data_IF_378690348396
#
_entry.id   IF_378690348396
#
_cell.length_a   1.000
_cell.length_b   1.000
_cell.length_c   1.000
_cell.angle_alpha   90.00
_cell.angle_beta   90.00
_cell.angle_gamma   90.00
#
_symmetry.space_group_name_H-M   'P 1'
#
loop_
_entity.id
_entity.type
_entity.pdbx_description
1 polymer ?
#
# COMPACT_ATOMS: atom_id res chain seq x y z
N UNK A 1 -39.11 4.02 -6.41
CA UNK A 1 -37.41 4.55 -7.07
C UNK A 1 -37.38 5.56 -6.16
N UNK A 2 -37.20 5.99 -5.08
CA UNK A 2 -36.54 6.99 -3.86
C UNK A 2 -36.01 5.88 -2.86
N UNK A 3 -36.53 5.05 -2.53
CA UNK A 3 -36.20 3.69 -1.80
C UNK A 3 -34.56 3.40 -2.64
N UNK A 4 -34.91 3.10 -3.21
CA UNK A 4 -33.16 2.71 -4.47
C UNK A 4 -32.51 3.40 -4.39
N UNK A 5 -32.95 4.61 -4.63
CA UNK A 5 -31.79 5.83 -4.92
C UNK A 5 -31.31 6.15 -3.60
N UNK A 6 -31.81 6.61 -2.27
CA UNK A 6 -31.55 6.47 -1.08
C UNK A 6 -30.77 5.14 -0.64
N UNK A 7 -30.59 4.14 -1.12
CA UNK A 7 -30.10 2.80 -0.92
C UNK A 7 -28.86 2.63 -2.21
N UNK A 8 -28.68 3.13 -3.25
CA UNK A 8 -27.74 3.50 -3.69
C UNK A 8 -26.85 4.71 -3.58
N UNK A 9 -27.44 5.58 -2.89
CA UNK A 9 -26.35 6.44 -2.30
C UNK A 9 -25.61 5.84 -1.09
N UNK A 10 -26.48 5.65 -0.12
CA UNK A 10 -25.36 4.99 0.87
C UNK A 10 -24.57 3.61 0.45
N UNK A 11 -24.64 3.08 -0.27
CA UNK A 11 -23.94 1.88 -1.00
C UNK A 11 -22.98 2.83 -1.42
N UNK A 12 -23.13 3.99 -2.07
CA UNK A 12 -21.93 4.88 -3.08
C UNK A 12 -21.25 5.28 -2.29
N UNK A 13 -21.20 6.03 -0.91
CA UNK A 13 -20.50 6.35 0.13
C UNK A 13 -19.45 5.49 1.02
N UNK A 14 -20.22 3.98 1.00
CA UNK A 14 -19.78 3.14 1.40
C UNK A 14 -18.55 2.71 0.72
N UNK A 15 -18.84 2.59 -0.17
CA UNK A 15 -17.70 1.87 -1.01
C UNK A 15 -16.76 3.31 -0.88
N UNK A 16 -16.85 4.67 -1.34
CA UNK A 16 -15.96 5.53 -1.32
C UNK A 16 -14.90 5.73 -0.21
N UNK A 17 -15.81 5.75 0.97
CA UNK A 17 -14.84 5.34 2.66
C UNK A 17 -13.66 5.04 2.56
N UNK A 18 -13.83 3.25 2.39
CA UNK A 18 -12.22 2.43 2.29
C UNK A 18 -11.61 3.05 0.93
N UNK A 19 -11.89 3.51 -0.41
CA UNK A 19 -10.98 4.13 -1.15
C UNK A 19 -10.52 5.14 -1.01
N UNK A 20 -11.31 6.17 -0.49
CA UNK A 20 -10.24 7.14 0.13
C UNK A 20 -9.44 7.14 0.90
N UNK A 21 -9.54 6.46 2.18
CA UNK A 21 -8.63 6.02 3.31
C UNK A 21 -7.39 5.18 2.11
N UNK A 22 -7.85 3.97 1.36
CA UNK A 22 -6.40 3.46 0.62
C UNK A 22 -5.96 4.68 0.14
N UNK A 23 -6.19 5.54 -0.52
CA UNK A 23 -5.39 6.61 -1.46
C UNK A 23 -4.72 7.31 -0.27
N UNK A 24 -5.22 7.72 0.91
CA UNK A 24 -4.34 8.62 1.50
C UNK A 24 -3.26 7.83 2.80
N UNK A 25 -3.70 6.70 2.78
CA UNK A 25 -2.35 5.63 2.92
C UNK A 25 -1.54 5.79 2.35
N UNK A 26 -1.64 5.33 1.01
CA UNK A 26 -0.62 5.13 -0.49
C UNK A 26 0.01 6.94 -0.13
N UNK A 27 -0.78 7.62 -0.13
CA UNK A 27 0.43 8.89 -0.19
C UNK A 27 1.20 9.01 1.41
N UNK A 28 0.60 8.48 2.58
CA UNK A 28 1.60 8.32 3.45
C UNK A 28 2.96 7.63 3.44
N UNK A 29 2.38 6.29 3.09
CA UNK A 29 3.52 5.31 2.41
C UNK A 29 4.68 5.93 1.70
N UNK A 30 4.29 6.18 0.24
CA UNK A 30 4.76 6.93 -0.63
C UNK A 30 6.01 8.21 0.11
N UNK A 31 5.47 9.14 0.58
CA UNK A 31 5.88 10.23 1.87
C UNK A 31 6.92 9.60 2.67
N UNK A 32 6.59 8.87 3.88
CA UNK A 32 7.49 8.34 4.08
C UNK A 32 8.79 6.88 3.70
N UNK A 33 7.88 6.56 2.57
CA UNK A 33 9.21 6.05 1.55
C UNK A 33 10.27 6.71 1.28
N UNK A 34 9.95 7.73 0.49
CA UNK A 34 10.87 8.88 -0.12
C UNK A 34 11.51 9.49 1.09
N UNK A 35 11.49 10.43 2.30
CA UNK A 35 11.91 10.55 3.63
C UNK A 35 12.93 9.63 4.17
N UNK A 36 12.94 8.35 3.99
CA UNK A 36 13.51 6.90 4.83
C UNK A 36 14.55 7.24 3.83
N UNK A 37 15.80 7.72 3.93
CA UNK A 37 16.88 7.89 3.86
C UNK A 37 18.05 7.51 4.71
N UNK A 38 19.49 7.11 3.72
CA UNK A 38 20.45 6.62 4.84
C UNK A 38 21.27 8.40 5.57
N UNK A 39 21.44 8.28 6.50
CA UNK A 39 22.03 8.81 7.39
C UNK A 39 23.30 9.82 6.42
N UNK A 40 23.66 9.14 5.62
CA UNK A 40 25.12 9.59 5.29
C UNK A 40 24.70 10.22 3.46
N UNK A 41 23.13 10.78 3.11
CA UNK A 41 23.04 11.04 1.91
C UNK A 41 21.57 12.51 2.50
N UNK A 42 21.90 12.99 4.09
CA UNK A 42 21.10 13.73 4.42
C UNK A 42 22.20 15.14 3.92
N UNK A 43 21.39 15.64 3.30
CA UNK A 43 22.36 17.44 3.03
C UNK A 43 22.38 17.99 4.15
N UNK A 44 23.32 18.72 4.08
CA UNK A 44 23.70 19.57 5.63
C UNK A 44 22.47 20.94 5.62
N UNK A 45 21.74 20.61 6.41
CA UNK A 45 20.71 21.61 6.84
C UNK A 45 19.41 21.22 6.68
N UNK A 46 19.08 20.14 6.15
CA UNK A 46 17.90 19.78 6.16
C UNK A 46 17.00 18.71 7.19
N UNK A 47 15.80 19.00 7.93
CA UNK A 47 15.34 18.17 8.77
C UNK A 47 14.89 17.12 8.04
N UNK A 48 15.11 15.68 7.75
CA UNK A 48 15.18 14.31 7.66
C UNK A 48 14.29 13.51 8.99
N UNK A 49 13.11 12.84 8.74
CA UNK A 49 12.54 11.83 9.52
C UNK A 49 13.25 11.19 10.54
N UNK A 50 14.40 10.66 9.48
CA UNK A 50 15.59 9.75 9.63
C UNK A 50 16.44 9.98 11.26
N UNK A 51 16.58 11.52 11.36
CA UNK A 51 17.20 12.27 12.47
C UNK A 51 16.53 11.78 13.67
N UNK A 52 14.76 12.57 13.51
CA UNK A 52 13.62 12.69 14.51
C UNK A 52 13.37 11.20 15.16
N UNK A 53 13.07 10.18 13.97
CA UNK A 53 12.73 8.95 14.63
C UNK A 53 13.66 7.91 14.93
N UNK A 54 14.53 7.61 13.68
CA UNK A 54 15.57 6.48 13.74
C UNK A 54 15.22 5.53 13.06
N UNK A 55 16.33 5.27 12.05
CA UNK A 55 15.64 4.16 10.95
C UNK A 55 15.09 2.69 11.01
N UNK A 56 15.58 2.33 12.14
CA UNK A 56 14.58 1.32 12.73
C UNK A 56 12.86 1.14 12.73
N UNK A 57 12.41 2.27 13.36
CA UNK A 57 11.11 2.72 13.75
C UNK A 57 10.36 3.40 12.69
N UNK A 58 11.13 4.17 11.23
CA UNK A 58 10.59 4.27 9.91
C UNK A 58 10.05 3.15 9.20
N UNK A 59 11.08 1.90 9.24
CA UNK A 59 10.47 0.84 8.29
C UNK A 59 9.82 0.10 9.50
N UNK A 60 9.48 0.29 11.04
CA UNK A 60 8.42 -0.54 11.62
C UNK A 60 7.12 0.29 10.96
N UNK A 61 7.48 1.30 10.98
CA UNK A 61 6.09 2.18 10.93
C UNK A 61 5.33 1.93 9.30
N UNK A 62 6.30 1.75 8.12
CA UNK A 62 6.07 1.52 7.04
C UNK A 62 6.02 0.41 6.73
N UNK A 63 6.29 -1.06 7.74
CA UNK A 63 5.85 -2.28 7.73
C UNK A 63 4.24 -2.27 7.79
N UNK A 64 4.12 -1.72 9.07
CA UNK A 64 2.83 -1.73 9.97
C UNK A 64 1.43 -1.07 8.56
N UNK A 65 1.88 0.41 8.01
CA UNK A 65 1.16 0.72 6.99
C UNK A 65 0.89 -0.28 5.74
N UNK A 66 1.94 -1.35 5.65
CA UNK A 66 1.72 -2.35 4.51
C UNK A 66 0.90 -3.31 4.58
N UNK A 67 0.72 -3.52 6.53
CA UNK A 67 -0.58 -4.47 6.33
C UNK A 67 -1.44 -4.09 6.89
N UNK A 68 -1.46 -2.86 7.28
CA UNK A 68 -2.89 -1.84 7.35
C UNK A 68 -3.98 -1.87 5.73
N UNK A 69 -2.90 -1.51 4.84
CA UNK A 69 -3.33 -1.50 3.39
C UNK A 69 -3.90 -2.83 3.01
N UNK A 70 -3.07 -3.78 3.43
CA UNK A 70 -3.50 -5.27 2.97
C UNK A 70 -5.00 -5.76 3.51
N UNK A 71 -4.98 -5.01 4.61
CA UNK A 71 -6.68 -5.60 5.12
C UNK A 71 -7.67 -5.09 4.58
N UNK A 72 -7.27 -3.48 4.29
CA UNK A 72 -8.25 -2.84 3.43
C UNK A 72 -8.84 -3.30 2.43
N UNK A 73 -7.39 -3.60 1.50
CA UNK A 73 -7.80 -4.10 0.09
C UNK A 73 -8.37 -5.74 0.25
N UNK A 74 -8.20 -6.51 0.82
CA UNK A 74 -8.96 -7.73 1.55
C UNK A 74 -10.32 -7.44 1.66
N UNK A 75 -10.37 -6.25 2.71
CA UNK A 75 -11.93 -6.33 2.76
C UNK A 75 -13.15 -5.59 1.57
N UNK A 76 -12.12 -5.04 1.16
CA UNK A 76 -12.58 -4.35 -0.61
C UNK A 76 -12.92 -5.78 -1.09
N UNK A 77 -11.79 -6.19 -1.66
CA UNK A 77 -12.38 -7.54 -2.41
C UNK A 77 -13.08 -8.30 -1.92
N UNK A 78 -13.33 -8.25 -0.58
CA UNK A 78 -14.26 -9.42 0.38
C UNK A 78 -15.90 -9.06 -0.41
N UNK A 79 -15.91 -7.45 -0.31
CA UNK A 79 -17.63 -6.79 -0.58
C UNK A 79 -17.98 -6.59 -1.83
N UNK A 80 -16.81 -6.21 -2.56
CA UNK A 80 -16.90 -5.80 -4.04
C UNK A 80 -16.98 -6.90 -5.05
N UNK A 81 -15.94 -7.97 -4.91
CA UNK A 81 -15.69 -8.69 -6.08
C UNK A 81 -15.42 -10.09 -5.97
N UNK A 82 -16.21 -10.91 -5.19
CA UNK A 82 -16.00 -12.32 -4.79
C UNK A 82 -15.09 -12.71 -5.50
N UNK A 83 -15.42 -12.85 -7.26
CA UNK A 83 -14.51 -13.50 -7.97
C UNK A 83 -13.27 -13.58 -8.25
N UNK A 84 -12.91 -12.04 -8.06
CA UNK A 84 -11.38 -11.98 -7.65
C UNK A 84 -10.37 -12.22 -6.60
N UNK A 85 -11.28 -12.25 -5.57
CA UNK A 85 -10.91 -12.39 -3.99
C UNK A 85 -9.68 -13.45 -3.59
N UNK A 86 -9.51 -14.41 -4.19
CA UNK A 86 -8.40 -15.45 -4.17
C UNK A 86 -7.60 -14.99 -5.14
N UNK A 87 -7.24 -14.46 -6.46
CA UNK A 87 -6.40 -13.78 -7.72
C UNK A 87 -5.79 -12.49 -6.98
N UNK A 88 -6.69 -11.80 -6.05
CA UNK A 88 -6.18 -10.45 -6.18
C UNK A 88 -5.44 -10.50 -4.77
N UNK A 89 -5.62 -11.05 -3.52
CA UNK A 89 -5.62 -11.41 -2.06
C UNK A 89 -4.14 -12.32 -2.15
N UNK A 90 -3.75 -13.27 -3.27
CA UNK A 90 -2.78 -14.08 -3.30
C UNK A 90 -2.17 -13.03 -3.77
N UNK A 91 -1.68 -12.14 -4.84
CA UNK A 91 -0.78 -11.44 -5.72
C UNK A 91 -0.54 -10.32 -4.59
N UNK A 92 -1.25 -9.89 -3.84
CA UNK A 92 -0.73 -8.75 -2.70
C UNK A 92 -0.46 -9.60 -1.47
N UNK A 93 -0.45 -11.11 -1.17
CA UNK A 93 -0.08 -11.15 -0.33
C UNK A 93 1.84 -11.95 -0.36
N UNK A 94 2.01 -12.31 -1.67
CA UNK A 94 3.22 -12.50 -2.18
C UNK A 94 3.84 -11.13 -1.98
N UNK A 95 3.58 -9.76 -3.18
CA UNK A 95 4.13 -8.00 -2.61
C UNK A 95 4.38 -8.11 -1.07
N UNK A 96 3.44 -8.34 -0.01
CA UNK A 96 3.69 -7.90 1.01
C UNK A 96 4.90 -8.52 1.56
N UNK A 97 5.05 -9.91 1.21
CA UNK A 97 6.03 -10.71 1.62
C UNK A 97 7.50 -10.24 1.17
N UNK A 98 7.27 -10.03 0.09
CA UNK A 98 8.68 -9.18 -1.13
C UNK A 98 8.94 -7.80 0.15
N UNK A 99 7.89 -7.30 0.27
CA UNK A 99 8.25 -5.62 1.03
C UNK A 99 8.59 -5.82 2.11
N UNK A 100 7.74 -6.75 2.79
CA UNK A 100 8.65 -6.43 4.43
C UNK A 100 10.01 -7.75 4.42
N UNK A 101 10.39 -8.35 3.48
CA UNK A 101 11.83 -9.23 3.21
C UNK A 101 12.25 -7.95 2.72
N UNK A 102 12.30 -6.88 1.64
CA UNK A 102 13.03 -5.88 1.81
C UNK A 102 13.49 -4.73 2.56
N UNK A 103 12.33 -4.57 3.53
CA UNK A 103 12.38 -3.86 4.61
C UNK A 103 13.23 -4.36 5.74
N UNK A 104 13.13 -5.38 5.99
CA UNK A 104 14.61 -6.32 6.88
C UNK A 104 15.76 -6.00 6.36
N UNK A 105 15.77 -6.53 5.22
CA UNK A 105 17.02 -6.25 4.87
C UNK A 105 18.00 -5.43 4.64
N UNK A 106 16.98 -3.96 4.90
CA UNK A 106 17.26 -2.49 4.90
C UNK A 106 18.19 -1.95 6.04
N UNK A 107 17.41 -2.99 6.78
CA UNK A 107 17.61 -3.04 8.14
C UNK A 107 19.13 -3.57 8.45
N UNK A 108 19.04 -4.74 8.44
CA UNK A 108 20.70 -5.84 8.44
C UNK A 108 21.61 -5.20 7.30
N UNK A 109 21.43 -4.62 6.36
CA UNK A 109 22.80 -4.97 5.49
C UNK A 109 22.86 -3.20 5.16
N UNK A 110 22.36 -2.11 5.59
CA UNK A 110 22.32 -0.93 5.62
C UNK A 110 22.62 -0.50 4.24
N UNK A 111 21.76 -0.78 3.32
CA UNK A 111 20.79 -0.47 2.34
C UNK A 111 20.48 0.49 1.74
N UNK A 112 20.89 1.35 0.84
CA UNK A 112 20.77 2.82 0.49
C UNK A 112 18.94 2.82 0.67
N UNK A 113 18.42 4.32 0.73
CA UNK A 113 17.15 4.52 1.07
C UNK A 113 16.04 4.56 -0.29
N UNK A 114 16.89 4.19 -1.33
CA UNK A 114 16.13 4.26 -2.68
C UNK A 114 15.73 2.77 -2.98
N UNK A 115 16.39 1.80 -2.12
CA UNK A 115 15.24 0.64 -2.17
C UNK A 115 14.19 0.46 -1.70
N UNK A 116 13.93 1.48 -0.44
CA UNK A 116 12.48 1.79 0.65
C UNK A 116 11.91 2.53 -0.64
N UNK A 117 12.07 3.05 -1.21
CA UNK A 117 11.70 4.46 -2.13
C UNK A 117 11.16 3.20 -2.99
N UNK A 118 11.74 2.33 -3.56
CA UNK A 118 11.10 1.89 -5.03
C UNK A 118 10.23 0.86 -4.79
N UNK A 119 10.73 -0.07 -3.29
CA UNK A 119 9.59 -0.89 -2.39
C UNK A 119 7.91 -0.24 -2.13
N UNK A 120 7.90 0.65 -1.90
CA UNK A 120 7.17 1.98 -0.98
C UNK A 120 6.21 1.81 -2.52
N UNK A 121 6.99 2.39 -3.46
CA UNK A 121 5.90 2.72 -4.83
C UNK A 121 5.43 1.91 -5.75
N UNK A 122 6.57 0.58 -5.69
CA UNK A 122 5.60 -0.71 -5.89
C UNK A 122 4.54 -1.32 -5.10
N UNK A 123 4.27 -1.59 -3.59
CA UNK A 123 4.02 -1.62 -2.86
C UNK A 123 2.47 -0.56 -3.50
N UNK A 124 2.12 0.66 -3.60
CA UNK A 124 1.30 1.48 -3.47
C UNK A 124 0.38 1.49 -5.26
N UNK A 125 1.36 1.07 -5.78
CA UNK A 125 1.30 0.49 -7.54
C UNK A 125 0.08 -0.47 -7.47
N UNK A 126 0.55 -1.64 -7.35
CA UNK A 126 0.05 -3.19 -6.85
C UNK A 126 -1.28 -3.57 -5.85
N UNK A 127 -1.14 -2.37 -4.77
CA UNK A 127 -2.20 -2.37 -3.73
C UNK A 127 -3.42 -1.80 -4.61
N UNK A 128 -3.19 -0.89 -5.23
CA UNK A 128 -4.34 -0.04 -5.85
C UNK A 128 -4.83 -0.74 -7.37
N UNK A 129 -3.55 -1.40 -8.38
CA UNK A 129 -4.20 -3.10 -8.97
C UNK A 129 -5.15 -3.49 -8.39
N UNK A 130 -4.46 -4.17 -7.67
CA UNK A 130 -5.80 -5.53 -6.98
C UNK A 130 -6.54 -5.04 -6.47
N UNK A 131 -6.96 -4.13 -6.33
CA UNK A 131 -8.32 -3.46 -5.99
C UNK A 131 -9.30 -3.92 -7.60
N UNK A 132 -9.20 -3.93 -9.10
CA UNK A 132 -9.82 -4.48 -9.50
C UNK A 132 -8.77 -4.25 -10.99
N UNK A 133 -8.13 -3.70 -11.67
CA UNK A 133 -7.32 -3.61 -12.39
C UNK A 133 -6.87 -4.53 -12.82
N UNK A 134 -5.66 -5.01 -11.96
CA UNK A 134 -5.23 -6.55 -12.24
C UNK A 134 -6.21 -7.53 -12.84
N UNK A 135 -6.70 -8.05 -11.40
CA UNK A 135 -8.01 -8.93 -11.79
C UNK A 135 -8.87 -9.09 -13.21
N UNK A 136 -9.37 -7.80 -13.46
CA UNK A 136 -9.94 -7.84 -14.33
C UNK A 136 -9.35 -8.14 -15.80
N UNK A 137 -7.90 -7.24 -16.24
CA UNK A 137 -7.18 -7.60 -16.65
C UNK A 137 -6.86 -9.21 -17.26
N UNK A 138 -6.60 -9.82 -16.45
CA UNK A 138 -5.94 -11.20 -16.39
C UNK A 138 -7.42 -12.16 -17.09
N UNK A 139 -8.13 -12.11 -16.03
CA UNK A 139 -9.68 -13.06 -16.13
C UNK A 139 -10.06 -12.30 -18.04
N UNK A 140 -10.04 -10.94 -18.23
CA UNK A 140 -10.31 -10.74 -19.42
C UNK A 140 -9.43 -11.54 -21.00
N UNK A 141 -8.01 -11.89 -20.45
CA UNK A 141 -7.27 -12.87 -21.27
C UNK A 141 -7.75 -14.22 -21.39
N UNK A 142 -8.03 -14.61 -20.47
CA UNK A 142 -8.32 -16.05 -20.28
C UNK A 142 -9.72 -16.44 -20.60
N UNK A 143 -10.30 -15.26 -21.32
CA UNK A 143 -11.95 -15.29 -21.70
C UNK A 143 -12.00 -15.22 -23.19
#
# INVERSE_FOLDING_TARGET
MYLSLKKYEKNIFIGLIPLFALNYLNGIVLEIGRKTRRADEEEHGVQTYSKLWGRKKAVVILSLLFIIEYFLVILGLAHTYKEYFLFGGLTLLVILIVSIYFMVKFLKKNLSGKIVETVSGLWIIFSSMSLGLLPYFVFSLIK
#
